data_IF_500224562322
#
_entry.id   IF_500224562322
#
_cell.length_a   1.000
_cell.length_b   1.000
_cell.length_c   1.000
_cell.angle_alpha   90.00
_cell.angle_beta   90.00
_cell.angle_gamma   90.00
#
_symmetry.space_group_name_H-M   'P 1'
#
loop_
_entity.id
_entity.type
_entity.pdbx_description
1 polymer ?
#
# COMPACT_ATOMS: atom_id res chain seq x y z
N UNK A 1 16.27 -15.85 25.50
CA UNK A 1 15.03 -16.92 25.30
C UNK A 1 14.08 -15.88 25.88
N UNK A 2 12.99 -15.68 25.35
CA UNK A 2 11.81 -14.93 25.36
C UNK A 2 11.29 -15.04 23.74
N UNK A 3 9.96 -15.60 23.74
CA UNK A 3 9.23 -15.82 22.26
C UNK A 3 7.67 -14.89 22.85
N UNK A 4 7.38 -13.94 22.18
CA UNK A 4 5.87 -13.88 22.30
C UNK A 4 4.92 -14.30 21.14
N UNK A 5 4.64 -15.41 21.49
CA UNK A 5 3.62 -16.30 20.58
C UNK A 5 2.32 -15.12 20.68
N UNK A 6 1.72 -14.05 19.65
CA UNK A 6 0.61 -13.83 19.48
C UNK A 6 -0.61 -15.07 19.08
N UNK A 7 -0.74 -16.14 19.89
CA UNK A 7 -2.25 -16.66 19.98
C UNK A 7 -3.11 -16.14 19.38
N UNK A 8 -3.84 -15.82 18.79
CA UNK A 8 -5.30 -15.30 18.58
C UNK A 8 -5.93 -16.72 18.12
N UNK A 9 -6.74 -16.83 19.71
CA UNK A 9 -7.49 -18.05 19.98
C UNK A 9 -9.11 -17.64 19.43
N UNK A 10 -9.33 -18.03 18.14
CA UNK A 10 -10.78 -18.02 17.67
C UNK A 10 -12.07 -18.20 18.69
N UNK A 11 -12.69 -16.91 18.87
CA UNK A 11 -13.50 -17.14 20.19
C UNK A 11 -15.21 -18.21 19.53
N UNK A 12 -15.66 -18.50 20.86
CA UNK A 12 -16.55 -19.77 20.29
C UNK A 12 -18.38 -19.01 19.76
N UNK A 13 -17.97 -17.12 20.08
CA UNK A 13 -18.89 -16.91 18.86
C UNK A 13 -18.88 -16.53 17.71
N UNK A 14 -17.37 -16.87 17.05
CA UNK A 14 -17.48 -16.15 15.85
C UNK A 14 -18.03 -17.86 14.58
N UNK A 15 -18.02 -19.03 15.57
CA UNK A 15 -18.53 -20.32 15.87
C UNK A 15 -19.84 -20.22 15.19
N UNK A 16 -20.68 -20.23 16.40
CA UNK A 16 -22.42 -20.16 16.41
C UNK A 16 -22.75 -19.19 15.57
N UNK A 17 -22.19 -18.00 14.83
CA UNK A 17 -22.95 -16.99 13.61
C UNK A 17 -22.36 -17.98 12.13
N UNK A 18 -21.30 -18.26 12.23
CA UNK A 18 -21.38 -19.01 11.00
C UNK A 18 -21.96 -20.44 10.62
N UNK A 19 -22.33 -20.91 11.46
CA UNK A 19 -23.44 -22.25 11.91
C UNK A 19 -24.95 -21.81 11.69
N UNK A 20 -25.38 -20.37 12.41
CA UNK A 20 -26.52 -20.36 12.33
C UNK A 20 -26.77 -19.51 10.81
N UNK A 21 -25.91 -18.93 10.02
CA UNK A 21 -26.47 -18.46 8.66
C UNK A 21 -26.33 -19.53 7.42
N UNK A 22 -25.56 -21.12 7.39
CA UNK A 22 -25.64 -22.00 6.82
C UNK A 22 -26.64 -22.94 6.67
N UNK A 23 -27.88 -22.42 7.73
CA UNK A 23 -29.26 -23.37 7.59
C UNK A 23 -30.35 -22.81 7.16
N UNK A 24 -30.01 -21.39 6.77
CA UNK A 24 -31.08 -20.67 6.14
C UNK A 24 -31.31 -20.94 5.26
N UNK A 25 -32.02 -22.15 4.79
CA UNK A 25 -32.74 -22.54 3.06
C UNK A 25 -34.21 -21.16 3.19
N UNK A 26 -34.05 -20.44 1.95
CA UNK A 26 -34.64 -18.92 1.51
C UNK A 26 -36.37 -19.20 1.06
N UNK A 27 -37.46 -19.57 2.18
CA UNK A 27 -38.46 -20.53 1.85
C UNK A 27 -39.02 -18.87 1.53
N UNK A 28 -39.78 -18.49 0.41
CA UNK A 28 -40.47 -17.58 -0.40
C UNK A 28 -42.41 -17.81 -0.45
N UNK A 29 -42.42 -17.39 0.31
CA UNK A 29 -43.95 -17.52 0.10
C UNK A 29 -44.97 -16.85 -0.45
N UNK A 30 -45.37 -17.06 -1.38
CA UNK A 30 -46.33 -16.13 -2.79
C UNK A 30 -47.44 -16.28 -1.90
N UNK A 31 -48.09 -15.16 -1.88
CA UNK A 31 -49.36 -14.49 -1.28
C UNK A 31 -50.68 -15.19 -2.49
N UNK A 32 -51.19 -15.58 -3.23
CA UNK A 32 -52.22 -16.24 -3.94
C UNK A 32 -53.70 -15.31 -3.99
N UNK A 33 -53.94 -14.38 -4.35
CA UNK A 33 -55.34 -14.07 -4.41
C UNK A 33 -56.15 -14.80 -4.76
N UNK A 34 -57.47 -15.27 -4.19
CA UNK A 34 -58.37 -16.13 -4.23
C UNK A 34 -58.99 -15.80 -5.37
N UNK A 35 -58.98 -14.95 -6.40
CA UNK A 35 -59.40 -14.63 -8.05
C UNK A 35 -58.42 -15.37 -8.92
N UNK A 36 -56.63 -15.70 -8.73
CA UNK A 36 -55.74 -15.85 -9.46
C UNK A 36 -56.27 -17.74 -9.51
N UNK A 37 -56.44 -18.01 -8.00
CA UNK A 37 -56.83 -19.67 -7.57
C UNK A 37 -58.39 -19.66 -8.61
N UNK A 38 -59.16 -18.93 -8.47
CA UNK A 38 -60.79 -19.40 -9.28
C UNK A 38 -60.52 -19.10 -11.14
N UNK A 39 -59.60 -18.35 -11.70
CA UNK A 39 -58.92 -18.49 -12.95
C UNK A 39 -58.09 -19.53 -13.23
N UNK A 40 -57.34 -20.19 -12.78
CA UNK A 40 -56.80 -21.64 -12.99
C UNK A 40 -57.42 -22.49 -12.74
N UNK A 41 -58.28 -22.92 -11.77
CA UNK A 41 -59.56 -23.93 -11.74
C UNK A 41 -60.58 -23.47 -13.13
N UNK A 42 -60.80 -23.03 -13.69
CA UNK A 42 -61.86 -22.74 -14.39
C UNK A 42 -61.30 -22.09 -15.77
N UNK A 43 -60.07 -22.40 -16.07
CA UNK A 43 -59.24 -21.44 -17.53
C UNK A 43 -59.62 -22.73 -18.33
N UNK A 44 -60.81 -22.90 -18.92
CA UNK A 44 -60.52 -22.97 -20.37
C UNK A 44 -62.32 -22.92 -21.03
N UNK A 45 -62.76 -21.88 -21.43
CA UNK A 45 -63.85 -21.50 -22.25
C UNK A 45 -63.79 -19.83 -22.11
N UNK A 46 -63.24 -19.13 -23.35
CA UNK A 46 -63.43 -17.58 -23.89
C UNK A 46 -64.32 -16.89 -23.88
N UNK A 47 -64.05 -15.82 -23.14
CA UNK A 47 -64.47 -14.12 -23.40
C UNK A 47 -63.51 -13.44 -23.49
N UNK A 48 -62.97 -12.97 -24.82
CA UNK A 48 -62.04 -11.76 -25.37
C UNK A 48 -62.82 -10.40 -24.79
N UNK A 49 -61.92 -9.54 -24.57
CA UNK A 49 -61.81 -8.19 -25.83
C UNK A 49 -60.98 -7.31 -25.08
N UNK A 50 -60.19 -6.54 -25.27
CA UNK A 50 -59.24 -5.05 -25.60
C UNK A 50 -58.25 -5.30 -24.74
N UNK A 51 -56.84 -4.75 -24.41
CA UNK A 51 -55.86 -4.55 -25.88
C UNK A 51 -54.77 -4.77 -25.98
N UNK A 52 -54.52 -5.83 -27.06
CA UNK A 52 -52.63 -5.94 -27.29
C UNK A 52 -52.76 -4.83 -28.41
N UNK A 53 -51.66 -3.68 -28.44
CA UNK A 53 -51.62 -2.73 -29.47
C UNK A 53 -51.20 -3.90 -30.83
N UNK A 54 -51.75 -2.62 -31.96
CA UNK A 54 -51.12 -3.79 -33.38
C UNK A 54 -50.08 -4.16 -33.18
N UNK A 55 -49.59 -5.19 -33.18
CA UNK A 55 -48.08 -5.94 -33.97
C UNK A 55 -48.53 -5.65 -35.44
N UNK A 56 -48.23 -5.08 -35.84
CA UNK A 56 -47.84 -4.70 -37.49
C UNK A 56 -46.84 -5.47 -37.67
N UNK A 57 -47.30 -6.41 -38.68
CA UNK A 57 -45.84 -7.87 -38.84
C UNK A 57 -44.86 -6.88 -39.40
N UNK A 58 -43.86 -6.54 -38.76
CA UNK A 58 -42.29 -6.40 -39.80
C UNK A 58 -42.02 -7.10 -40.59
N UNK A 59 -41.49 -6.77 -41.73
CA UNK A 59 -40.97 -7.40 -42.71
C UNK A 59 -39.70 -8.69 -41.98
N UNK A 60 -39.03 -9.47 -42.78
CA UNK A 60 -38.40 -10.13 -41.85
C UNK A 60 -36.95 -9.25 -42.40
N UNK A 61 -36.84 -8.58 -42.79
CA UNK A 61 -35.53 -7.45 -43.17
C UNK A 61 -35.95 -6.21 -42.22
N UNK A 62 -36.92 -5.89 -41.86
CA UNK A 62 -36.48 -4.63 -40.46
C UNK A 62 -36.64 -5.28 -38.95
N UNK A 63 -37.00 -6.48 -38.99
CA UNK A 63 -36.52 -7.19 -37.78
C UNK A 63 -35.15 -7.41 -38.12
N UNK A 64 -34.77 -8.05 -38.80
CA UNK A 64 -33.11 -8.49 -38.85
C UNK A 64 -32.27 -7.08 -38.68
N UNK A 65 -32.42 -5.72 -39.42
CA UNK A 65 -32.12 -4.40 -39.53
C UNK A 65 -32.19 -3.94 -37.89
N UNK A 66 -33.70 -4.02 -37.66
CA UNK A 66 -33.94 -3.69 -35.85
C UNK A 66 -32.76 -4.65 -34.96
N UNK A 67 -32.36 -5.87 -35.18
CA UNK A 67 -31.39 -6.40 -34.07
C UNK A 67 -30.40 -6.33 -34.78
N UNK A 68 -29.82 -6.00 -35.70
CA UNK A 68 -28.70 -5.58 -36.00
C UNK A 68 -28.22 -3.95 -35.41
N UNK A 69 -29.17 -3.41 -35.27
CA UNK A 69 -28.73 -2.05 -34.62
C UNK A 69 -29.24 -1.59 -33.36
N UNK A 70 -29.32 -3.02 -32.84
CA UNK A 70 -30.09 -2.96 -31.65
C UNK A 70 -28.44 -4.10 -30.83
N UNK A 71 -27.71 -4.96 -31.58
CA UNK A 71 -26.56 -5.33 -31.08
C UNK A 71 -25.44 -4.12 -31.03
N UNK A 72 -25.20 -3.25 -32.39
CA UNK A 72 -24.07 -2.12 -32.38
C UNK A 72 -24.39 -1.13 -31.11
N UNK A 73 -25.58 -1.00 -30.61
CA UNK A 73 -26.03 -0.15 -29.35
C UNK A 73 -25.46 -0.97 -28.41
N UNK A 74 -25.22 -2.33 -28.09
CA UNK A 74 -25.32 -2.98 -26.88
C UNK A 74 -23.88 -2.76 -27.13
N UNK A 75 -22.90 -3.27 -28.14
CA UNK A 75 -21.80 -3.05 -27.83
C UNK A 75 -21.39 -1.38 -27.46
N UNK A 76 -22.10 -0.43 -28.04
CA UNK A 76 -21.69 0.72 -27.79
C UNK A 76 -21.90 0.79 -26.07
N UNK A 77 -22.59 0.77 -25.79
CA UNK A 77 -23.50 0.76 -24.63
C UNK A 77 -22.49 0.56 -23.39
N UNK A 78 -21.51 -1.09 -23.91
CA UNK A 78 -20.92 -1.73 -22.56
C UNK A 78 -19.82 -1.08 -22.47
N UNK A 79 -19.26 -1.07 -24.14
CA UNK A 79 -17.53 0.03 -24.33
C UNK A 79 -17.84 1.16 -23.06
N UNK A 80 -18.78 1.72 -23.24
CA UNK A 80 -18.82 3.79 -22.60
C UNK A 80 -19.27 3.28 -21.33
N UNK A 81 -19.72 1.87 -20.61
CA UNK A 81 -19.67 1.61 -19.28
C UNK A 81 -18.25 0.87 -18.75
N UNK A 82 -17.53 0.08 -19.52
CA UNK A 82 -16.57 -0.05 -18.88
C UNK A 82 -15.15 1.37 -19.04
N UNK A 83 -15.46 1.84 -19.81
CA UNK A 83 -14.89 3.32 -20.19
C UNK A 83 -15.13 4.03 -18.28
N UNK A 84 -16.33 4.13 -18.60
CA UNK A 84 -16.60 5.04 -16.85
C UNK A 84 -16.19 4.15 -16.08
N UNK A 85 -16.83 2.84 -15.74
CA UNK A 85 -16.03 2.10 -14.71
C UNK A 85 -14.07 2.16 -14.46
N UNK A 86 -13.63 2.34 -16.07
CA UNK A 86 -11.79 2.23 -16.02
C UNK A 86 -11.48 4.03 -15.00
N UNK A 87 -12.10 4.99 -15.61
CA UNK A 87 -12.51 6.18 -15.06
C UNK A 87 -12.70 6.06 -13.62
N UNK A 88 -13.74 5.36 -13.20
CA UNK A 88 -13.33 5.69 -11.93
C UNK A 88 -12.74 4.67 -10.89
N UNK A 89 -11.87 3.72 -11.20
CA UNK A 89 -11.56 3.38 -10.59
C UNK A 89 -10.04 4.07 -10.65
N UNK A 90 -9.31 4.66 -12.11
CA UNK A 90 -8.44 5.40 -11.17
C UNK A 90 -8.67 6.80 -11.33
N UNK A 91 -9.49 7.16 -11.24
CA UNK A 91 -9.96 8.35 -9.73
C UNK A 91 -10.11 8.04 -8.28
N UNK A 92 -9.91 6.67 -8.28
CA UNK A 92 -10.06 6.13 -6.95
C UNK A 92 -8.59 6.42 -5.92
N UNK A 93 -8.29 7.02 -5.03
CA UNK A 93 -7.04 7.37 -4.13
C UNK A 93 -6.67 6.25 -4.17
N UNK A 94 -5.29 6.41 -4.02
CA UNK A 94 -4.52 5.22 -3.39
C UNK A 94 -4.67 4.75 -2.38
N UNK A 95 -4.76 3.57 -1.41
CA UNK A 95 -5.39 3.22 -0.32
C UNK A 95 -4.47 3.22 0.64
N UNK A 96 -4.55 3.90 2.06
CA UNK A 96 -3.27 4.02 2.55
C UNK A 96 -2.31 2.68 3.13
N UNK A 97 -2.90 1.74 2.65
CA UNK A 97 -2.04 0.30 2.51
C UNK A 97 -1.01 0.50 0.67
N UNK A 98 -1.62 1.06 -0.20
CA UNK A 98 -0.99 1.11 -1.37
C UNK A 98 0.62 2.20 -1.17
N UNK A 99 -0.20 2.48 -0.39
CA UNK A 99 0.87 4.09 -0.22
C UNK A 99 2.26 3.54 1.17
N UNK A 100 1.96 2.74 1.69
CA UNK A 100 2.28 2.19 2.61
C UNK A 100 3.64 1.31 1.82
N UNK A 101 3.10 0.56 1.22
CA UNK A 101 3.74 -0.29 0.06
C UNK A 101 4.62 0.38 -0.86
N UNK A 102 4.13 1.68 -1.29
CA UNK A 102 5.09 2.11 -2.09
C UNK A 102 6.49 2.88 -1.76
N UNK A 103 6.20 3.47 -0.19
CA UNK A 103 7.12 3.93 0.59
C UNK A 103 8.34 3.32 0.99
N UNK A 104 7.82 1.91 1.64
CA UNK A 104 8.57 0.74 1.61
C UNK A 104 9.26 0.97 0.54
N UNK A 105 8.90 0.40 -0.72
CA UNK A 105 9.57 -0.03 -2.24
C UNK A 105 10.69 1.09 -2.21
N UNK A 106 10.30 2.26 -2.08
CA UNK A 106 11.05 3.94 -2.45
C UNK A 106 12.19 3.76 -1.66
N UNK A 107 11.49 3.19 -0.38
CA UNK A 107 12.99 3.46 0.52
C UNK A 107 13.98 2.15 0.63
N UNK A 108 13.42 1.25 -0.08
CA UNK A 108 14.60 0.50 -0.36
C UNK A 108 15.32 0.09 -1.39
N UNK A 109 15.26 1.26 -2.58
CA UNK A 109 15.59 2.33 -3.64
C UNK A 109 16.59 2.73 -3.01
N UNK A 110 16.27 3.88 -2.60
CA UNK A 110 16.82 4.77 -1.57
C UNK A 110 18.17 4.32 -1.48
N UNK A 111 17.92 2.83 -0.19
CA UNK A 111 19.31 2.80 0.45
C UNK A 111 19.82 1.99 -0.54
N UNK A 112 19.83 1.16 -1.56
CA UNK A 112 20.77 0.94 -2.68
C UNK A 112 21.42 1.65 -3.12
N UNK A 113 20.67 2.48 -3.85
CA UNK A 113 21.50 3.59 -4.34
C UNK A 113 22.95 4.40 -3.45
N UNK A 114 22.28 4.72 -2.26
CA UNK A 114 23.02 5.20 -0.97
C UNK A 114 24.32 4.27 -1.18
N UNK A 115 23.86 3.11 -0.56
CA UNK A 115 24.92 1.92 -1.02
C UNK A 115 25.74 1.40 -1.32
N UNK A 116 25.03 2.30 -2.94
CA UNK A 116 25.86 2.12 -3.90
C UNK A 116 27.03 3.52 -4.18
N UNK A 117 25.99 4.35 -3.80
CA UNK A 117 26.66 5.56 -3.78
C UNK A 117 28.16 5.88 -3.00
N UNK A 118 28.12 5.22 -1.91
CA UNK A 118 28.96 5.03 -0.61
C UNK A 118 30.00 4.16 -0.88
N UNK A 119 29.94 2.90 -1.83
CA UNK A 119 30.88 2.30 -2.44
C UNK A 119 31.31 2.79 -3.25
N UNK A 120 31.01 3.92 -4.27
CA UNK A 120 31.36 4.38 -5.20
C UNK A 120 31.99 5.68 -5.38
N UNK A 121 32.08 5.99 -3.90
CA UNK A 121 32.17 7.34 -3.66
C UNK A 121 33.59 7.05 -2.98
N UNK A 122 34.85 6.93 -2.78
CA UNK A 122 36.19 6.70 -2.08
C UNK A 122 35.46 7.78 -0.38
N UNK A 123 35.32 7.05 -0.03
CA UNK A 123 35.26 7.80 1.55
C UNK A 123 36.79 7.21 2.33
N UNK A 124 37.70 8.27 2.11
CA UNK A 124 38.68 7.91 2.93
C UNK A 124 38.38 7.61 4.45
N UNK A 125 39.39 6.03 4.83
CA UNK A 125 39.16 5.91 5.94
C UNK A 125 39.55 6.96 7.20
N UNK A 126 38.91 7.72 7.93
CA UNK A 126 38.68 8.70 8.95
C UNK A 126 39.51 8.32 10.16
N UNK A 127 41.21 8.08 9.49
CA UNK A 127 42.17 7.69 10.72
C UNK A 127 42.63 8.70 11.39
N UNK A 128 42.35 7.89 12.90
CA UNK A 128 42.29 8.84 14.54
C UNK A 128 43.19 9.71 14.02
N UNK A 129 43.08 11.14 14.15
CA UNK A 129 44.55 11.89 14.05
C UNK A 129 45.30 11.77 15.06
N UNK A 130 46.75 11.48 14.71
CA UNK A 130 47.44 11.18 15.52
C UNK A 130 47.79 12.11 16.68
N UNK A 131 48.20 12.16 18.29
CA UNK A 131 48.31 12.66 18.98
C UNK A 131 47.21 13.12 19.43
N UNK A 132 45.74 12.60 18.83
CA UNK A 132 44.67 13.47 19.45
C UNK A 132 43.96 13.71 21.22
N UNK A 133 44.72 12.94 21.51
CA UNK A 133 44.22 12.18 23.22
C UNK A 133 45.12 13.40 24.02
N UNK A 134 46.36 14.02 23.71
CA UNK A 134 47.66 14.51 24.37
C UNK A 134 47.12 16.51 23.67
N UNK A 135 46.61 16.40 22.67
CA UNK A 135 45.73 17.78 22.07
C UNK A 135 44.77 17.84 22.97
N UNK A 136 43.91 17.04 23.28
CA UNK A 136 42.37 17.32 23.76
C UNK A 136 42.74 17.63 25.46
N UNK A 137 43.91 16.70 26.27
CA UNK A 137 44.11 17.06 27.67
C UNK A 137 44.96 18.59 27.34
N UNK A 138 45.43 18.77 26.74
CA UNK A 138 46.55 20.09 26.34
C UNK A 138 45.38 21.19 26.42
N UNK A 139 44.31 21.37 25.53
CA UNK A 139 43.47 22.61 24.73
C UNK A 139 42.67 22.48 26.55
N UNK A 140 42.43 21.36 26.90
CA UNK A 140 41.78 21.45 28.45
C UNK A 140 41.96 21.54 29.62
N UNK A 141 43.36 21.39 29.78
CA UNK A 141 44.47 22.13 30.59
C UNK A 141 44.42 23.91 30.44
N UNK A 142 44.91 24.05 28.96
CA UNK A 142 44.82 25.82 28.60
C UNK A 142 42.57 26.09 29.17
N UNK A 143 42.14 25.33 29.13
CA UNK A 143 40.88 26.02 29.76
C UNK A 143 40.27 26.16 31.13
N UNK A 144 41.01 25.01 31.44
CA UNK A 144 40.91 25.30 33.21
C UNK A 144 41.83 26.16 34.07
N UNK A 145 43.31 26.78 33.39
CA UNK A 145 43.84 27.20 33.91
C UNK A 145 43.78 28.77 33.80
N UNK A 146 42.67 29.03 32.85
CA UNK A 146 42.65 30.60 32.15
C UNK A 146 43.24 31.37 32.43
N UNK A 147 44.44 32.34 33.38
CA UNK A 147 45.41 33.02 33.11
C UNK A 147 47.03 32.63 33.25
N UNK A 148 47.21 31.26 34.12
CA UNK A 148 48.11 30.77 34.27
C UNK A 148 48.41 29.68 33.23
N UNK A 149 48.69 30.10 32.50
CA UNK A 149 49.83 28.88 31.12
C UNK A 149 50.69 28.31 31.38
N UNK A 150 51.55 28.26 32.48
CA UNK A 150 52.12 27.90 32.77
C UNK A 150 52.17 26.51 33.63
N UNK A 151 51.13 26.11 34.35
CA UNK A 151 50.55 24.95 34.80
C UNK A 151 49.99 23.95 33.34
N UNK A 152 49.80 24.14 32.49
CA UNK A 152 49.79 23.48 31.51
C UNK A 152 51.13 22.94 30.67
N UNK A 153 52.30 23.00 31.29
CA UNK A 153 53.72 22.64 30.74
C UNK A 153 53.90 21.60 30.24
N UNK A 154 53.71 20.30 31.29
CA UNK A 154 53.75 19.06 31.08
C UNK A 154 52.68 18.32 30.34
N UNK A 155 51.49 18.88 30.02
CA UNK A 155 50.70 18.46 29.32
C UNK A 155 51.15 18.68 27.60
N UNK A 156 51.51 20.26 27.21
CA UNK A 156 51.82 20.54 26.34
C UNK A 156 52.87 19.70 26.13
N UNK A 157 54.22 19.43 26.81
CA UNK A 157 55.44 18.72 26.17
C UNK A 157 55.01 17.55 25.91
N UNK A 158 53.82 17.20 26.77
CA UNK A 158 53.59 15.75 25.96
C UNK A 158 53.13 15.70 24.42
N UNK A 159 52.18 16.74 24.04
CA UNK A 159 51.55 16.95 22.67
C UNK A 159 52.67 16.96 22.30
N UNK A 160 54.02 17.93 22.32
CA UNK A 160 54.54 18.17 21.46
C UNK A 160 55.97 16.44 21.05
N UNK A 161 56.24 16.05 22.15
CA UNK A 161 56.72 14.64 22.24
C UNK A 161 56.05 14.07 21.32
N UNK A 162 54.77 13.73 21.40
CA UNK A 162 53.52 12.77 20.35
C UNK A 162 54.15 13.64 19.03
N UNK A 163 53.68 14.67 18.92
CA UNK A 163 53.83 15.09 17.72
C UNK A 163 55.26 14.98 16.92
N UNK A 164 56.32 15.44 17.71
CA UNK A 164 57.58 15.08 17.34
C UNK A 164 57.70 13.46 16.83
N UNK A 165 57.36 12.45 17.83
CA UNK A 165 57.42 11.47 17.32
C UNK A 165 56.48 10.83 15.98
N UNK A 166 55.51 11.43 15.97
CA UNK A 166 54.68 11.06 14.81
C UNK A 166 54.72 11.89 13.50
N UNK A 167 56.06 13.09 13.29
CA UNK A 167 56.29 13.53 12.30
C UNK A 167 57.34 12.59 11.83
N UNK A 168 58.37 11.90 12.86
CA UNK A 168 59.68 11.55 12.80
C UNK A 168 58.79 9.81 11.67
N UNK A 169 57.69 9.65 12.68
CA UNK A 169 57.55 8.11 11.79
C UNK A 169 57.01 8.47 10.58
N UNK A 170 56.51 9.52 10.21
CA UNK A 170 55.80 10.39 8.34
C UNK A 170 56.99 10.21 8.13
N UNK A 171 57.94 10.79 8.58
CA UNK A 171 58.81 11.18 7.45
C UNK A 171 60.06 10.13 6.80
N UNK A 172 60.04 9.27 8.10
CA UNK A 172 60.64 8.09 7.96
C UNK A 172 59.70 6.73 6.77
N UNK A 173 58.33 6.93 6.35
CA UNK A 173 57.92 6.39 5.98
C UNK A 173 58.21 6.48 4.41
#
# INVERSE_FOLDING_TARGET
MGAHESRIKEDDQTKLMQEQENNRTPSVQVRVSADLVNSLKNGNADASNQQAPAHAGFSAEEVEKLRKEAYLKGVEDQKKRAEAEAKKNASKPPSAVDLKKQEREEQQRVKKVVEELTQKNYRAPVNAVQCSKEREACLQCYRESGSDVLKCKEVSDAFFQCSEAATNDFVKK
#
